data_IF_654642889763
#
_entry.id   IF_654642889763
#
_cell.length_a   1.000
_cell.length_b   1.000
_cell.length_c   1.000
_cell.angle_alpha   90.00
_cell.angle_beta   90.00
_cell.angle_gamma   90.00
#
_symmetry.space_group_name_H-M   'P 1'
#
loop_
_entity.id
_entity.type
_entity.pdbx_description
1 polymer ?
#
# COMPACT_ATOMS: atom_id res chain seq x y z
N UNK A 1 -21.86 6.47 8.39
CA UNK A 1 -20.08 6.85 7.83
C UNK A 1 -20.24 7.63 7.39
N UNK A 2 -19.25 9.21 7.03
CA UNK A 2 -19.76 10.08 6.58
C UNK A 2 -18.25 9.98 5.62
N UNK A 3 -18.57 11.10 4.54
CA UNK A 3 -17.30 11.44 3.05
C UNK A 3 -16.16 11.20 4.32
N UNK A 4 -16.03 11.85 5.01
CA UNK A 4 -14.83 12.03 5.88
C UNK A 4 -13.95 10.69 5.90
N UNK A 5 -14.93 9.38 6.68
CA UNK A 5 -13.96 7.70 5.99
C UNK A 5 -13.72 7.51 4.59
N UNK A 6 -14.27 8.06 3.97
CA UNK A 6 -14.27 7.65 2.31
C UNK A 6 -12.99 8.39 1.94
N UNK A 7 -12.31 9.67 2.52
CA UNK A 7 -11.91 10.68 2.07
C UNK A 7 -10.15 9.89 3.08
N UNK A 8 -10.07 9.43 3.83
CA UNK A 8 -9.51 9.11 4.64
C UNK A 8 -8.88 7.43 4.13
N UNK A 9 -9.76 6.78 3.67
CA UNK A 9 -9.52 5.62 2.94
C UNK A 9 -9.07 5.78 1.81
N UNK A 10 -9.18 6.58 0.94
CA UNK A 10 -8.79 6.95 -0.24
C UNK A 10 -7.21 7.69 -0.03
N UNK A 11 -7.16 8.54 1.05
CA UNK A 11 -5.53 8.87 1.21
C UNK A 11 -4.70 7.47 1.26
N UNK A 12 -5.05 6.45 2.50
CA UNK A 12 -4.25 5.40 2.60
C UNK A 12 -4.21 4.60 1.41
N UNK A 13 -5.20 4.62 0.76
CA UNK A 13 -4.73 3.83 -0.54
C UNK A 13 -3.84 4.57 -1.49
N UNK A 14 -3.84 5.66 -1.97
CA UNK A 14 -2.74 6.94 -1.97
C UNK A 14 -1.32 6.47 -1.30
N UNK A 15 -1.40 6.83 -0.15
CA UNK A 15 0.03 6.57 0.61
C UNK A 15 0.50 4.96 0.70
N UNK A 16 -0.16 3.66 1.06
CA UNK A 16 0.39 2.69 0.76
C UNK A 16 0.71 2.14 -1.02
N UNK A 17 -0.13 2.65 -2.12
CA UNK A 17 0.49 2.57 -3.61
C UNK A 17 1.56 3.26 -3.45
N UNK A 18 1.25 4.45 -3.10
CA UNK A 18 2.81 5.03 -3.15
C UNK A 18 4.30 4.39 -2.42
N UNK A 19 3.50 4.00 -1.25
CA UNK A 19 5.06 2.99 -0.83
C UNK A 19 5.16 2.09 -1.54
N UNK A 20 4.55 1.22 -2.27
CA UNK A 20 4.63 -0.05 -2.54
C UNK A 20 5.29 0.16 -4.09
N UNK A 21 5.10 1.42 -4.79
CA UNK A 21 5.41 2.27 -5.65
C UNK A 21 7.12 2.40 -5.48
N UNK A 22 7.20 3.32 -4.79
CA UNK A 22 8.57 3.79 -4.20
C UNK A 22 9.49 2.49 -4.08
N UNK A 23 8.91 1.08 -3.24
CA UNK A 23 10.19 0.60 -2.92
C UNK A 23 10.61 0.09 -4.40
N UNK A 24 9.74 -0.50 -5.38
CA UNK A 24 10.11 -0.92 -6.38
C UNK A 24 11.42 0.15 -7.48
N UNK A 25 10.65 1.03 -7.18
CA UNK A 25 11.25 2.59 -8.14
C UNK A 25 12.67 2.61 -7.11
N UNK A 26 13.28 2.11 -5.82
CA UNK A 26 14.11 2.85 -5.31
C UNK A 26 15.29 1.31 -5.40
N UNK A 27 14.44 0.39 -5.38
CA UNK A 27 15.64 -1.21 -5.75
C UNK A 27 16.04 -1.01 -7.05
N UNK A 28 14.92 -0.64 -8.07
CA UNK A 28 15.51 -0.45 -9.57
C UNK A 28 16.69 0.68 -9.97
N UNK A 29 16.67 1.63 -9.06
CA UNK A 29 17.03 3.07 -9.44
C UNK A 29 18.82 2.80 -8.64
N UNK A 30 18.96 1.56 -8.08
CA UNK A 30 20.18 0.88 -6.94
C UNK A 30 20.32 1.89 -5.78
N UNK A 31 19.28 2.39 -5.19
CA UNK A 31 19.48 3.18 -4.35
C UNK A 31 19.07 2.71 -2.65
N UNK A 32 19.27 1.35 -3.04
CA UNK A 32 18.71 0.08 -1.96
C UNK A 32 19.07 -0.86 -2.45
N UNK A 33 20.02 -1.47 -1.40
CA UNK A 33 20.43 -2.77 -1.67
C UNK A 33 19.27 -4.03 -1.61
N UNK A 34 19.10 -5.10 -2.44
CA UNK A 34 17.89 -5.99 -2.77
C UNK A 34 18.51 -7.15 -3.19
N UNK A 35 19.13 -7.69 -2.54
CA UNK A 35 19.98 -8.77 -2.84
C UNK A 35 19.21 -10.03 -3.02
N UNK A 36 17.77 -10.15 -2.65
CA UNK A 36 16.97 -11.14 -2.70
C UNK A 36 16.06 -10.75 -4.51
N UNK A 37 16.61 -9.91 -5.32
CA UNK A 37 16.10 -9.38 -6.21
C UNK A 37 14.47 -9.09 -6.44
N UNK A 38 13.65 -8.64 -5.53
CA UNK A 38 12.12 -8.93 -5.42
C UNK A 38 11.96 -7.72 -5.00
N UNK A 39 12.51 -6.60 -5.70
CA UNK A 39 12.22 -4.89 -5.80
C UNK A 39 11.63 -4.64 -4.31
N UNK A 40 12.45 -5.01 -3.63
CA UNK A 40 11.90 -4.09 -2.02
C UNK A 40 13.48 -4.49 -1.32
N UNK A 41 13.68 -3.17 -0.95
CA UNK A 41 14.59 -2.81 -0.18
C UNK A 41 14.96 -3.56 1.34
N UNK A 42 16.25 -4.47 1.21
CA UNK A 42 16.35 -5.62 2.46
C UNK A 42 16.20 -4.94 3.92
N UNK A 43 16.54 -3.77 3.53
CA UNK A 43 15.92 -3.08 5.03
C UNK A 43 14.42 -3.09 5.45
N UNK A 44 13.76 -2.85 4.44
CA UNK A 44 12.61 -2.83 4.39
C UNK A 44 11.49 -3.98 5.19
N UNK A 45 12.00 -5.04 4.00
CA UNK A 45 11.92 -6.40 4.13
C UNK A 45 12.14 -7.38 5.48
N UNK A 46 13.23 -6.69 6.25
CA UNK A 46 13.58 -6.76 7.53
C UNK A 46 13.19 -6.56 8.66
N UNK A 47 12.28 -4.95 8.25
CA UNK A 47 11.13 -4.51 9.44
C UNK A 47 9.74 -4.05 9.61
N UNK A 48 8.95 -4.57 7.65
CA UNK A 48 8.25 -4.83 6.83
C UNK A 48 7.92 -5.66 6.42
N UNK A 49 8.49 -6.71 6.00
CA UNK A 49 8.45 -8.01 5.35
C UNK A 49 6.82 -8.75 5.69
N UNK A 50 6.13 -8.01 6.07
CA UNK A 50 4.72 -8.49 6.61
C UNK A 50 3.52 -7.79 5.85
N UNK A 51 4.57 -6.49 5.75
CA UNK A 51 3.35 -5.32 4.72
C UNK A 51 3.68 -5.70 3.28
N UNK A 52 4.77 -6.08 2.94
CA UNK A 52 4.61 -5.95 1.42
C UNK A 52 4.76 -7.17 1.00
N UNK A 53 4.57 -8.53 1.76
CA UNK A 53 3.94 -10.60 1.39
C UNK A 53 2.46 -9.62 1.85
N UNK A 54 2.31 -9.35 2.37
CA UNK A 54 0.45 -8.69 2.56
C UNK A 54 0.03 -8.13 1.61
N UNK A 55 0.77 -7.26 0.90
CA UNK A 55 0.38 -6.21 -0.05
C UNK A 55 -1.00 -6.54 -0.43
N UNK A 56 -0.90 -7.57 -1.32
CA UNK A 56 -2.45 -7.88 -2.25
C UNK A 56 -3.60 -7.72 -1.19
N UNK A 57 -3.46 -8.39 -0.28
CA UNK A 57 -4.90 -8.79 0.81
C UNK A 57 -4.54 -7.71 1.49
N UNK A 58 -4.05 -6.78 2.10
CA UNK A 58 -4.05 -5.18 2.57
C UNK A 58 -4.89 -4.38 1.67
N UNK A 59 -4.42 -4.15 0.09
CA UNK A 59 -5.14 -4.09 -0.87
C UNK A 59 -6.66 -4.06 -0.91
N UNK A 60 -6.52 -4.96 -0.93
CA UNK A 60 -8.08 -6.04 -1.26
C UNK A 60 -8.85 -5.60 -0.13
N UNK A 61 -8.95 -5.78 1.16
CA UNK A 61 -9.33 -5.45 2.44
C UNK A 61 -9.35 -4.07 2.20
N UNK A 62 -8.83 -2.82 2.01
CA UNK A 62 -8.73 -1.16 1.50
C UNK A 62 -9.75 -0.88 1.14
N UNK A 63 -9.95 -1.08 -0.66
CA UNK A 63 -10.87 -1.23 -1.65
C UNK A 63 -12.05 -2.11 -1.33
N UNK A 64 -12.51 -3.09 -0.53
CA UNK A 64 -13.53 -3.52 -0.21
C UNK A 64 -14.24 -2.37 0.86
N UNK A 65 -13.41 -1.79 2.14
CA UNK A 65 -13.38 -0.97 2.88
C UNK A 65 -13.95 0.98 2.08
N UNK A 66 -13.17 0.98 1.24
CA UNK A 66 -13.63 2.24 0.11
C UNK A 66 -15.16 2.02 -0.54
N UNK A 67 -15.05 0.72 -1.29
CA UNK A 67 -16.51 0.54 -1.81
C UNK A 67 -17.64 0.39 -0.88
N UNK A 68 -17.71 -0.27 0.33
CA UNK A 68 -18.74 -0.21 1.38
C UNK A 68 -18.63 1.64 1.81
N UNK A 69 -17.64 1.97 2.20
CA UNK A 69 -17.80 3.59 2.17
C UNK A 69 -18.13 4.48 1.29
N UNK A 70 -18.06 4.00 0.03
CA UNK A 70 -18.86 4.67 -1.31
C UNK A 70 -19.72 4.69 -1.33
N UNK A 71 -20.52 3.57 -1.01
CA UNK A 71 -21.99 3.08 -0.84
C UNK A 71 -22.73 3.28 0.11
N UNK A 72 -22.21 4.05 1.06
CA UNK A 72 -22.62 4.86 2.14
C UNK A 72 -22.65 6.53 1.77
N UNK A 73 -21.75 7.29 1.17
CA UNK A 73 -21.74 8.12 0.41
C UNK A 73 -22.70 8.45 -0.71
N UNK A 74 -22.79 8.17 -1.50
CA UNK A 74 -23.44 8.09 -2.55
C UNK A 74 -25.27 7.21 -2.81
N UNK A 75 -25.49 6.35 -1.79
CA UNK A 75 -26.63 5.81 -1.75
C UNK A 75 -27.35 5.48 -0.65
#
# INVERSE_FOLDING_TARGET
>A
MGYEALVVLIFIACLFGGVYWYAGYSTRSGGAVDENQNFIPDSWEKNFGWFFSGKGIIMLILGIGIGYALANVIG
#
